data_IF_484331837427
#
_entry.id   IF_484331837427
#
_cell.length_a   1.000
_cell.length_b   1.000
_cell.length_c   1.000
_cell.angle_alpha   90.00
_cell.angle_beta   90.00
_cell.angle_gamma   90.00
#
_symmetry.space_group_name_H-M   'P 1'
#
loop_
_entity.id
_entity.type
_entity.pdbx_description
1 polymer ?
#
# COMPACT_ATOMS: atom_id res chain seq x y z
N UNK A 1 45.77 -41.43 -47.06
CA UNK A 1 46.56 -40.21 -47.62
C UNK A 1 45.17 -39.22 -47.78
N UNK A 2 43.95 -39.62 -47.93
CA UNK A 2 42.63 -38.51 -48.33
C UNK A 2 42.01 -37.81 -47.51
N UNK A 3 41.81 -38.18 -46.10
CA UNK A 3 41.08 -37.87 -45.13
C UNK A 3 40.97 -36.14 -44.59
N UNK A 4 41.76 -35.57 -45.34
CA UNK A 4 41.66 -34.17 -44.74
C UNK A 4 41.58 -33.33 -45.97
N UNK A 5 41.29 -33.77 -46.79
CA UNK A 5 40.78 -32.79 -48.11
C UNK A 5 39.77 -32.51 -48.03
N UNK A 6 39.17 -30.88 -48.08
CA UNK A 6 38.41 -30.19 -48.45
C UNK A 6 37.46 -30.78 -49.80
N UNK A 7 35.81 -30.60 -49.42
CA UNK A 7 35.01 -31.49 -50.22
C UNK A 7 35.27 -30.72 -51.76
N UNK A 8 35.88 -29.39 -51.78
CA UNK A 8 36.52 -29.08 -53.47
C UNK A 8 37.74 -29.83 -53.61
N UNK A 9 38.58 -29.96 -53.16
CA UNK A 9 40.01 -31.03 -53.53
C UNK A 9 39.16 -32.56 -54.05
N UNK A 10 38.51 -33.12 -53.06
CA UNK A 10 37.85 -34.06 -53.01
C UNK A 10 37.27 -34.36 -54.89
N UNK A 11 36.34 -33.97 -54.97
CA UNK A 11 36.03 -33.64 -56.10
C UNK A 11 36.84 -32.75 -57.21
N UNK A 12 38.29 -32.19 -57.18
CA UNK A 12 38.85 -31.96 -57.91
C UNK A 12 39.96 -33.20 -57.91
N UNK A 13 39.84 -34.32 -57.50
CA UNK A 13 41.02 -34.92 -57.58
C UNK A 13 39.73 -36.54 -58.27
N UNK A 14 38.71 -36.25 -58.02
CA UNK A 14 37.27 -37.00 -58.67
C UNK A 14 37.52 -36.45 -60.06
N UNK A 15 37.29 -35.70 -60.53
CA UNK A 15 37.53 -35.73 -62.13
C UNK A 15 39.12 -35.54 -62.61
N UNK A 16 40.27 -35.35 -62.04
CA UNK A 16 41.43 -35.57 -62.41
C UNK A 16 41.85 -37.21 -62.29
N UNK A 17 41.24 -37.69 -61.41
CA UNK A 17 41.20 -39.44 -61.78
C UNK A 17 40.23 -39.80 -62.87
N UNK A 18 39.12 -39.20 -63.05
CA UNK A 18 38.63 -39.66 -64.20
C UNK A 18 39.30 -39.54 -65.48
N UNK A 19 39.47 -38.42 -65.50
CA UNK A 19 40.90 -38.12 -66.69
C UNK A 19 42.27 -39.07 -66.65
N UNK A 20 42.30 -39.32 -65.46
CA UNK A 20 43.39 -40.84 -65.99
C UNK A 20 42.88 -41.93 -65.75
N UNK A 21 41.92 -41.84 -65.22
CA UNK A 21 41.43 -43.21 -65.75
C UNK A 21 41.17 -43.51 -67.43
N UNK A 22 40.65 -42.38 -67.70
CA UNK A 22 40.11 -42.32 -69.35
C UNK A 22 41.42 -42.32 -70.25
N UNK A 23 42.21 -41.91 -69.29
CA UNK A 23 43.76 -42.10 -70.42
C UNK A 23 44.26 -43.50 -69.92
N UNK A 24 44.01 -43.40 -69.14
CA UNK A 24 44.63 -45.08 -69.10
C UNK A 24 44.02 -46.19 -69.40
N UNK A 25 42.40 -46.54 -69.33
CA UNK A 25 41.77 -47.21 -70.58
C UNK A 25 42.10 -46.59 -72.07
N UNK A 26 42.06 -45.57 -72.37
CA UNK A 26 42.37 -45.34 -73.91
C UNK A 26 43.65 -45.61 -74.10
N UNK A 27 44.95 -45.87 -73.04
CA UNK A 27 46.60 -46.18 -73.26
C UNK A 27 46.31 -47.83 -73.44
N UNK A 28 45.29 -48.05 -72.34
CA UNK A 28 45.43 -49.80 -72.35
C UNK A 28 44.88 -49.79 -74.01
N UNK A 29 43.98 -49.27 -74.42
CA UNK A 29 43.40 -49.95 -75.80
C UNK A 29 44.20 -49.92 -76.49
N UNK A 30 45.12 -48.72 -76.92
CA UNK A 30 46.11 -48.37 -77.79
C UNK A 30 47.51 -49.50 -77.43
N UNK A 31 47.34 -49.96 -76.09
CA UNK A 31 48.71 -50.36 -76.72
C UNK A 31 48.55 -52.32 -76.62
N UNK A 32 46.74 -52.34 -76.48
CA UNK A 32 46.23 -53.61 -76.90
C UNK A 32 46.28 -53.31 -78.41
N UNK A 33 46.20 -52.33 -79.25
CA UNK A 33 45.77 -52.12 -80.43
C UNK A 33 47.62 -52.66 -81.23
N UNK A 34 48.46 -51.83 -80.67
CA UNK A 34 49.72 -51.84 -81.27
C UNK A 34 50.43 -53.09 -81.35
N UNK A 35 49.70 -54.24 -79.70
CA UNK A 35 50.65 -55.18 -79.72
C UNK A 35 50.07 -56.32 -80.64
N UNK A 36 48.39 -56.04 -81.00
CA UNK A 36 47.88 -56.49 -82.37
C UNK A 36 48.49 -56.61 -84.10
N UNK A 37 48.92 -55.44 -83.98
CA UNK A 37 49.68 -54.75 -85.36
C UNK A 37 51.41 -55.45 -85.16
N UNK A 38 51.92 -55.62 -84.09
CA UNK A 38 53.59 -56.12 -84.26
C UNK A 38 53.65 -57.74 -84.38
N UNK A 39 53.20 -58.57 -84.15
CA UNK A 39 53.24 -59.92 -83.98
C UNK A 39 52.54 -60.62 -84.82
N UNK A 40 52.78 -62.08 -85.20
CA UNK A 40 51.90 -62.92 -85.38
C UNK A 40 51.65 -64.08 -84.54
N UNK A 41 50.09 -63.20 -83.77
CA UNK A 41 49.75 -63.47 -82.42
C UNK A 41 49.05 -64.74 -82.54
N UNK A 42 49.11 -65.92 -82.00
CA UNK A 42 47.85 -67.14 -82.42
C UNK A 42 46.08 -66.43 -81.84
N UNK A 43 45.43 -66.81 -82.55
CA UNK A 43 44.15 -66.55 -82.25
C UNK A 43 43.59 -66.21 -80.78
N UNK A 44 44.26 -67.25 -79.93
CA UNK A 44 43.86 -67.62 -78.90
C UNK A 44 44.75 -66.40 -77.86
N UNK A 45 45.67 -65.99 -78.05
CA UNK A 45 46.42 -64.91 -77.65
C UNK A 45 45.48 -63.44 -77.43
N UNK A 46 45.24 -62.99 -78.54
CA UNK A 46 44.29 -62.02 -78.76
C UNK A 46 42.70 -61.92 -77.97
N UNK A 47 42.37 -63.34 -78.17
CA UNK A 47 41.17 -63.37 -76.89
C UNK A 47 41.32 -63.35 -75.65
N UNK A 48 42.59 -64.01 -75.17
CA UNK A 48 42.86 -63.53 -73.77
C UNK A 48 43.47 -62.73 -73.53
N UNK A 49 43.93 -61.38 -74.27
CA UNK A 49 44.40 -60.59 -73.81
C UNK A 49 43.29 -59.16 -74.00
N UNK A 50 42.05 -59.39 -74.78
CA UNK A 50 40.76 -58.62 -74.99
C UNK A 50 39.75 -58.62 -73.43
N UNK A 51 39.99 -59.84 -73.08
CA UNK A 51 39.16 -60.18 -71.93
C UNK A 51 39.65 -59.78 -70.79
N UNK A 52 41.51 -60.05 -70.93
CA UNK A 52 41.66 -59.50 -69.33
C UNK A 52 41.67 -57.97 -69.21
N UNK A 53 41.39 -57.31 -71.05
CA UNK A 53 41.53 -55.52 -70.96
C UNK A 53 40.09 -55.51 -70.33
N UNK A 54 38.91 -56.55 -70.84
CA UNK A 54 37.63 -56.00 -70.22
C UNK A 54 37.15 -56.42 -68.61
N UNK A 55 38.08 -57.37 -68.43
CA UNK A 55 38.62 -57.25 -66.94
C UNK A 55 38.50 -56.61 -65.93
N UNK A 56 39.81 -55.82 -66.08
CA UNK A 56 40.38 -54.75 -65.91
C UNK A 56 39.55 -53.47 -65.90
N UNK A 57 39.12 -53.43 -66.75
CA UNK A 57 38.22 -52.21 -67.41
C UNK A 57 36.94 -52.25 -66.20
N UNK A 58 36.46 -53.19 -66.25
CA UNK A 58 35.29 -53.58 -65.01
C UNK A 58 35.45 -53.57 -63.55
N UNK A 59 36.62 -54.23 -63.31
CA UNK A 59 37.66 -54.18 -61.82
C UNK A 59 37.43 -52.52 -61.77
N UNK A 60 38.53 -51.67 -62.46
CA UNK A 60 38.22 -50.17 -62.43
C UNK A 60 37.22 -49.50 -61.95
N UNK A 61 36.24 -49.95 -62.90
CA UNK A 61 34.73 -49.35 -62.99
C UNK A 61 34.44 -49.59 -61.60
N UNK A 62 34.63 -50.78 -61.09
CA UNK A 62 33.50 -50.71 -59.79
C UNK A 62 34.35 -50.98 -58.91
N UNK A 63 35.72 -50.06 -58.62
CA UNK A 63 36.89 -49.50 -57.86
C UNK A 63 36.66 -48.01 -57.92
N UNK A 64 36.41 -47.65 -58.93
CA UNK A 64 35.93 -46.18 -59.36
C UNK A 64 35.08 -45.83 -58.32
N UNK A 65 33.45 -46.72 -58.56
CA UNK A 65 32.16 -46.32 -58.39
C UNK A 65 32.29 -46.68 -56.78
N UNK A 66 32.93 -47.64 -56.16
CA UNK A 66 33.26 -47.50 -54.72
C UNK A 66 34.18 -46.83 -53.98
N UNK A 67 34.76 -45.72 -54.57
CA UNK A 67 36.22 -45.24 -54.00
C UNK A 67 34.78 -43.88 -53.92
N UNK A 68 33.94 -43.43 -55.25
CA UNK A 68 33.36 -42.49 -55.25
C UNK A 68 31.93 -42.18 -54.18
N UNK A 69 31.79 -43.58 -53.82
CA UNK A 69 30.80 -44.15 -52.89
C UNK A 69 31.28 -44.02 -51.67
N UNK A 70 32.28 -43.92 -50.82
CA UNK A 70 32.56 -44.18 -49.73
C UNK A 70 33.75 -42.86 -49.77
N UNK A 71 34.44 -41.93 -50.86
CA UNK A 71 34.75 -40.79 -50.48
C UNK A 71 33.82 -39.24 -50.92
N UNK A 72 32.91 -39.46 -51.26
CA UNK A 72 32.03 -38.62 -51.70
C UNK A 72 30.12 -38.66 -51.39
N UNK A 73 29.75 -40.08 -51.72
CA UNK A 73 28.37 -40.03 -51.43
C UNK A 73 28.29 -40.17 -49.43
N UNK A 74 29.05 -40.92 -49.15
CA UNK A 74 28.87 -41.71 -47.88
C UNK A 74 29.38 -40.04 -46.47
N UNK A 75 30.22 -39.13 -46.71
CA UNK A 75 30.40 -38.32 -46.48
C UNK A 75 28.51 -36.88 -46.34
N UNK A 76 28.81 -37.10 -47.81
CA UNK A 76 27.48 -36.18 -47.94
C UNK A 76 26.02 -36.29 -47.54
N UNK A 77 25.99 -38.17 -47.86
CA UNK A 77 24.87 -38.65 -46.85
C UNK A 77 24.60 -38.08 -45.22
N UNK A 78 25.35 -38.24 -44.45
CA UNK A 78 25.71 -38.32 -43.07
C UNK A 78 24.99 -36.59 -42.96
N UNK A 79 26.41 -35.75 -43.60
CA UNK A 79 25.57 -34.53 -43.30
C UNK A 79 24.22 -33.93 -44.04
N UNK A 80 23.63 -34.42 -44.45
CA UNK A 80 22.05 -34.29 -44.94
C UNK A 80 21.40 -35.12 -43.81
N UNK A 81 21.44 -35.92 -43.17
CA UNK A 81 20.65 -36.62 -41.96
C UNK A 81 21.50 -35.85 -41.03
N UNK A 82 22.27 -35.85 -40.61
CA UNK A 82 22.43 -34.57 -39.69
C UNK A 82 22.09 -33.16 -39.47
N UNK A 83 22.00 -32.57 -40.83
CA UNK A 83 21.62 -31.36 -40.97
C UNK A 83 19.78 -31.30 -40.72
N UNK A 84 18.84 -32.52 -41.22
CA UNK A 84 17.80 -32.65 -41.23
C UNK A 84 17.49 -32.91 -39.71
N UNK A 85 18.18 -33.82 -38.95
CA UNK A 85 17.85 -34.03 -37.76
C UNK A 85 18.18 -32.31 -36.62
N UNK A 86 19.19 -32.06 -37.07
CA UNK A 86 19.48 -31.24 -35.91
C UNK A 86 18.30 -30.01 -36.75
N UNK A 87 17.54 -29.85 -37.89
CA UNK A 87 17.15 -28.82 -37.99
C UNK A 87 15.33 -29.19 -37.94
N UNK A 88 14.81 -30.04 -37.48
CA UNK A 88 13.98 -30.80 -37.00
C UNK A 88 13.75 -30.35 -35.52
N UNK A 89 14.61 -30.54 -34.49
CA UNK A 89 15.13 -30.47 -33.61
C UNK A 89 14.94 -29.07 -32.89
N UNK A 90 15.89 -28.04 -33.70
CA UNK A 90 15.57 -26.52 -33.92
C UNK A 90 14.09 -26.22 -33.96
N UNK A 91 13.34 -27.02 -35.15
CA UNK A 91 11.95 -26.64 -35.18
C UNK A 91 11.06 -26.88 -34.19
N UNK A 92 11.17 -28.09 -33.36
CA UNK A 92 10.85 -28.49 -32.25
C UNK A 92 11.07 -27.53 -31.60
N UNK A 93 11.91 -27.03 -31.29
CA UNK A 93 12.91 -25.65 -30.11
C UNK A 93 11.67 -24.02 -30.06
N UNK A 94 11.90 -24.00 -31.79
CA UNK A 94 11.60 -22.62 -31.79
C UNK A 94 9.99 -22.98 -31.75
N UNK A 95 9.54 -23.97 -32.03
CA UNK A 95 8.06 -23.94 -31.99
C UNK A 95 7.29 -24.10 -30.42
N UNK A 96 8.13 -24.59 -29.31
CA UNK A 96 8.48 -24.19 -27.94
C UNK A 96 8.51 -22.79 -27.75
N UNK A 97 9.40 -22.57 -28.25
CA UNK A 97 9.68 -21.07 -28.07
C UNK A 97 8.82 -19.95 -28.25
N UNK A 98 7.72 -20.31 -29.97
CA UNK A 98 6.34 -19.63 -29.89
C UNK A 98 5.57 -19.26 -29.00
N UNK A 99 5.51 -20.70 -28.23
CA UNK A 99 4.47 -20.75 -27.02
C UNK A 99 4.37 -20.02 -26.21
N UNK A 100 6.08 -19.75 -25.43
CA UNK A 100 6.45 -19.22 -24.75
C UNK A 100 6.36 -17.91 -24.44
N UNK A 101 6.40 -17.14 -25.69
CA UNK A 101 6.49 -16.05 -26.33
C UNK A 101 4.78 -15.52 -26.15
N UNK A 102 3.62 -16.25 -26.61
CA UNK A 102 2.73 -15.75 -26.48
C UNK A 102 2.07 -16.15 -24.90
N UNK A 103 2.88 -16.58 -24.08
CA UNK A 103 2.35 -16.71 -22.45
C UNK A 103 2.80 -15.36 -22.16
N UNK A 104 3.87 -14.97 -22.40
CA UNK A 104 4.37 -13.58 -22.17
C UNK A 104 3.55 -12.13 -22.30
N UNK A 105 3.40 -12.36 -23.38
CA UNK A 105 2.25 -11.16 -23.96
C UNK A 105 1.07 -11.48 -23.24
N UNK A 106 0.84 -12.48 -23.08
CA UNK A 106 -0.71 -12.23 -22.26
C UNK A 106 -0.43 -11.38 -21.00
N UNK A 107 0.86 -11.90 -20.62
CA UNK A 107 1.12 -11.62 -19.09
C UNK A 107 1.15 -10.29 -18.94
N UNK A 108 2.43 -9.74 -19.79
CA UNK A 108 1.97 -8.25 -20.14
C UNK A 108 0.94 -7.56 -20.16
N UNK A 109 0.18 -7.90 -20.97
CA UNK A 109 -1.57 -7.26 -20.98
C UNK A 109 -1.67 -7.51 -19.45
N UNK A 110 -1.71 -8.26 -18.68
CA UNK A 110 -2.37 -8.35 -17.39
C UNK A 110 -1.34 -7.55 -16.52
N UNK A 111 -0.03 -7.36 -16.79
CA UNK A 111 0.70 -6.58 -15.66
C UNK A 111 0.17 -5.09 -16.29
N UNK A 112 0.11 -4.76 -17.64
CA UNK A 112 -0.25 -3.22 -17.82
C UNK A 112 -1.41 -2.87 -17.03
N UNK A 113 -2.80 -3.96 -17.13
CA UNK A 113 -4.14 -3.30 -16.47
C UNK A 113 -3.79 -3.20 -14.55
N UNK A 114 -2.67 -4.28 -14.60
CA UNK A 114 -2.70 -3.97 -12.89
C UNK A 114 -2.00 -2.17 -12.64
N UNK A 115 -1.04 -1.89 -13.36
CA UNK A 115 -0.10 -0.62 -12.95
C UNK A 115 -1.53 0.44 -13.57
N UNK A 116 -2.09 0.04 -14.54
CA UNK A 116 -3.02 1.04 -14.65
C UNK A 116 -3.88 1.43 -13.25
N UNK A 117 -4.29 -0.41 -13.02
CA UNK A 117 -4.87 0.28 -11.72
C UNK A 117 -4.70 1.06 -10.65
N UNK A 118 -3.00 0.59 -10.07
CA UNK A 118 -1.97 0.94 -9.42
C UNK A 118 -1.83 2.42 -9.56
N UNK A 119 -1.83 3.58 -10.80
CA UNK A 119 -1.97 4.76 -10.59
C UNK A 119 -3.12 5.03 -10.69
N UNK A 120 -4.48 5.07 -11.02
CA UNK A 120 -5.75 5.07 -10.08
C UNK A 120 -5.59 5.16 -8.55
N UNK A 121 -5.65 4.01 -8.39
CA UNK A 121 -5.56 3.78 -6.72
C UNK A 121 -4.66 4.83 -6.37
N UNK A 122 -3.03 5.10 -6.93
CA UNK A 122 -2.16 6.22 -5.93
C UNK A 122 -2.95 7.66 -6.24
N UNK A 123 -3.60 7.98 -7.28
CA UNK A 123 -4.28 9.32 -7.83
C UNK A 123 -5.47 9.69 -6.65
N UNK A 124 -6.13 8.33 -6.49
CA UNK A 124 -7.31 8.44 -5.41
C UNK A 124 -6.65 8.72 -4.05
N UNK A 125 -5.86 8.25 -3.57
CA UNK A 125 -5.45 7.92 -2.44
C UNK A 125 -4.32 9.31 -1.93
N UNK A 126 -3.69 10.50 -3.38
CA UNK A 126 -3.07 11.41 -3.23
C UNK A 126 -4.32 12.80 -2.86
N UNK A 127 -5.84 12.33 -3.65
CA UNK A 127 -6.62 13.11 -3.56
C UNK A 127 -7.62 13.01 -1.82
N UNK A 128 -7.75 11.80 -1.46
CA UNK A 128 -8.19 11.57 -0.29
C UNK A 128 -7.56 12.07 0.67
N UNK A 129 -5.74 12.12 0.99
CA UNK A 129 -4.81 12.70 1.24
C UNK A 129 -5.36 14.33 1.62
N UNK A 130 -5.38 14.90 0.19
CA UNK A 130 -5.49 16.51 0.45
C UNK A 130 -6.86 16.64 1.12
N UNK A 131 -8.05 15.80 1.02
CA UNK A 131 -9.36 15.93 1.63
C UNK A 131 -9.12 15.91 3.36
N UNK A 132 -8.05 15.25 3.85
CA UNK A 132 -7.97 15.09 5.16
C UNK A 132 -7.21 16.43 5.39
N UNK A 133 -6.00 16.88 4.92
CA UNK A 133 -5.48 17.75 5.34
C UNK A 133 -6.04 18.86 5.35
N UNK A 134 -7.19 18.94 4.19
CA UNK A 134 -8.52 20.31 4.42
C UNK A 134 -9.09 20.18 5.45
N UNK A 135 -9.44 18.80 5.92
CA UNK A 135 -10.44 18.87 7.28
C UNK A 135 -9.85 18.42 8.66
N UNK A 136 -8.38 18.85 8.72
CA UNK A 136 -7.40 18.94 10.13
C UNK A 136 -7.26 20.41 9.85
N UNK A 137 -7.45 20.99 8.76
CA UNK A 137 -6.68 23.02 8.99
C UNK A 137 -8.19 23.34 9.55
N UNK A 138 -9.17 22.65 9.37
CA UNK A 138 -10.90 23.26 9.99
C UNK A 138 -10.76 23.44 11.49
N UNK A 139 -10.24 22.05 11.58
CA UNK A 139 -10.87 21.09 12.90
C UNK A 139 -9.69 22.45 14.14
N UNK A 140 -8.68 22.38 13.33
CA UNK A 140 -7.53 23.25 13.80
C UNK A 140 -8.07 24.77 14.36
N UNK A 141 -8.73 25.40 13.39
CA UNK A 141 -9.41 26.59 13.53
C UNK A 141 -10.41 26.56 14.36
N UNK A 142 -11.27 25.43 14.24
CA UNK A 142 -12.60 25.27 14.88
C UNK A 142 -11.97 24.78 16.89
N UNK A 143 -11.20 24.23 16.89
CA UNK A 143 -10.23 24.28 18.11
C UNK A 143 -9.96 25.32 18.21
N UNK A 144 -9.26 26.04 18.19
CA UNK A 144 -8.68 27.72 18.59
C UNK A 144 -10.06 27.94 19.03
N UNK A 145 -11.09 28.23 18.29
CA UNK A 145 -12.17 29.10 19.06
C UNK A 145 -12.99 28.22 20.26
N UNK A 146 -12.73 27.12 20.19
CA UNK A 146 -13.02 26.18 21.17
C UNK A 146 -12.50 26.79 22.60
N UNK A 147 -10.69 26.70 22.32
CA UNK A 147 -9.94 27.24 23.30
C UNK A 147 -9.67 28.28 23.74
N UNK A 148 -10.44 29.40 22.92
CA UNK A 148 -11.04 31.15 23.58
C UNK A 148 -12.35 30.81 24.02
N UNK A 149 -12.95 29.90 24.07
CA UNK A 149 -14.58 29.77 24.35
C UNK A 149 -14.14 29.39 26.16
N UNK A 150 -13.90 28.40 26.20
CA UNK A 150 -13.37 27.77 27.44
C UNK A 150 -12.53 28.95 28.34
N UNK A 151 -11.46 29.70 27.54
CA UNK A 151 -10.91 30.76 28.68
C UNK A 151 -11.67 31.94 29.14
N UNK A 152 -13.09 32.09 27.88
CA UNK A 152 -13.97 33.00 28.65
C UNK A 152 -14.51 32.69 29.89
N UNK A 153 -15.09 31.29 29.27
CA UNK A 153 -16.14 31.01 30.78
C UNK A 153 -14.82 30.49 32.27
N UNK A 154 -13.83 30.29 32.10
CA UNK A 154 -12.72 30.40 33.36
C UNK A 154 -12.94 31.98 33.77
N UNK A 155 -12.25 32.99 32.99
CA UNK A 155 -12.54 34.20 33.34
C UNK A 155 -14.31 34.15 34.10
N UNK A 156 -14.89 33.89 33.13
CA UNK A 156 -16.74 34.32 33.81
C UNK A 156 -16.90 33.32 35.36
N UNK A 157 -16.02 32.35 35.57
CA UNK A 157 -16.29 31.68 36.26
C UNK A 157 -15.74 32.26 37.38
N UNK A 158 -14.44 33.13 37.28
CA UNK A 158 -13.88 33.85 38.33
C UNK A 158 -14.21 35.08 39.16
N UNK A 159 -14.99 35.52 38.11
CA UNK A 159 -15.88 36.83 38.09
C UNK A 159 -16.91 36.10 39.11
N UNK A 160 -17.58 35.07 39.14
CA UNK A 160 -18.79 34.61 39.62
C UNK A 160 -18.38 34.67 40.89
N UNK A 161 -17.26 33.75 41.27
CA UNK A 161 -16.65 33.36 42.26
C UNK A 161 -16.47 34.84 43.83
N UNK A 162 -15.72 35.77 42.86
CA UNK A 162 -15.35 37.18 43.53
C UNK A 162 -17.16 37.62 43.90
N UNK A 163 -18.17 37.51 42.96
CA UNK A 163 -19.89 38.24 43.94
C UNK A 163 -20.28 36.85 44.54
N UNK A 164 -20.17 35.69 44.44
CA UNK A 164 -20.23 34.82 45.66
C UNK A 164 -19.65 35.71 47.09
N UNK A 165 -18.38 35.76 47.15
CA UNK A 165 -17.76 36.42 47.95
C UNK A 165 -18.38 37.59 48.96
N UNK A 166 -18.63 38.23 47.91
CA UNK A 166 -19.16 39.50 48.19
C UNK A 166 -20.70 39.21 48.96
N UNK A 167 -21.26 38.27 48.06
CA UNK A 167 -22.74 38.22 48.82
C UNK A 167 -22.28 37.38 50.27
N UNK A 168 -21.03 36.62 50.60
CA UNK A 168 -21.12 35.60 52.07
C UNK A 168 -20.79 36.75 52.48
N UNK A 169 -19.95 37.95 52.29
CA UNK A 169 -19.40 38.83 53.29
C UNK A 169 -20.54 39.77 53.80
N UNK A 170 -21.26 40.16 53.03
CA UNK A 170 -22.89 40.80 53.13
C UNK A 170 -23.64 39.96 53.86
N UNK A 171 -23.67 39.09 53.74
CA UNK A 171 -24.61 38.28 54.85
C UNK A 171 -24.12 38.15 56.46
N UNK A 172 -22.71 37.75 56.40
CA UNK A 172 -21.98 38.19 57.73
C UNK A 172 -22.13 39.39 58.12
N UNK A 173 -22.41 40.88 57.70
CA UNK A 173 -23.01 41.56 57.75
C UNK A 173 -24.08 41.99 58.74
N UNK A 174 -24.63 41.10 57.76
CA UNK A 174 -26.40 41.20 58.19
C UNK A 174 -26.67 40.20 59.48
N UNK A 175 -25.74 38.84 59.37
CA UNK A 175 -25.93 38.23 60.47
C UNK A 175 -25.74 39.08 62.13
N UNK A 176 -24.24 39.70 61.77
CA UNK A 176 -24.10 41.10 63.50
C UNK A 176 -25.03 41.86 63.36
N UNK A 177 -25.75 42.53 62.37
CA UNK A 177 -26.54 43.05 62.59
C UNK A 177 -28.12 42.60 63.42
N UNK A 178 -28.27 41.31 62.83
CA UNK A 178 -29.21 40.85 63.33
C UNK A 178 -29.28 40.55 64.53
N UNK A 179 -28.12 40.11 65.15
CA UNK A 179 -27.76 39.36 66.59
C UNK A 179 -27.52 40.75 67.20
N UNK A 180 -26.91 42.12 66.67
CA UNK A 180 -27.26 43.02 67.77
C UNK A 180 -28.41 43.47 68.04
N UNK A 181 -29.19 43.25 67.00
CA UNK A 181 -30.82 43.86 67.44
C UNK A 181 -31.93 43.16 68.38
N UNK A 182 -30.97 41.44 68.09
CA UNK A 182 -31.32 40.78 69.31
C UNK A 182 -31.27 41.34 70.50
N UNK A 183 -29.97 41.22 70.49
CA UNK A 183 -29.65 41.69 72.21
C UNK A 183 -30.57 43.18 72.63
N UNK A 184 -30.79 44.08 71.95
CA UNK A 184 -31.33 45.40 72.31
C UNK A 184 -32.81 44.80 72.21
N UNK A 185 -33.75 44.02 71.76
CA UNK A 185 -34.80 43.80 72.06
C UNK A 185 -34.75 42.60 73.43
N UNK A 186 -34.10 41.82 73.63
CA UNK A 186 -33.77 41.34 74.86
C UNK A 186 -34.03 42.41 76.05
N UNK A 187 -32.97 43.47 76.04
CA UNK A 187 -33.11 44.88 76.50
C UNK A 187 -34.46 45.44 76.84
N UNK A 188 -35.28 45.43 75.52
CA UNK A 188 -36.55 46.10 76.05
C UNK A 188 -37.86 45.19 76.22
N UNK A 189 -37.35 44.04 76.27
CA UNK A 189 -38.51 43.03 76.94
C UNK A 189 -38.19 43.35 78.56
N UNK A 190 -37.19 43.45 79.23
CA UNK A 190 -36.60 43.17 80.39
C UNK A 190 -36.90 44.52 80.90
N UNK A 191 -37.19 45.84 79.82
CA UNK A 191 -37.86 47.02 80.38
C UNK A 191 -39.44 46.93 80.33
N UNK A 192 -39.69 46.58 79.82
CA UNK A 192 -41.37 46.39 79.99
C UNK A 192 -41.85 45.42 80.67
N UNK A 193 -41.32 44.05 81.28
CA UNK A 193 -41.42 43.59 82.32
C UNK A 193 -41.07 44.74 83.01
N UNK A 194 -40.26 44.41 83.50
CA UNK A 194 -39.77 45.90 85.15
C UNK A 194 -41.21 47.56 84.94
N UNK A 195 -41.65 47.93 83.70
CA UNK A 195 -42.71 48.58 83.76
C UNK A 195 -43.96 48.14 84.30
N UNK A 196 -44.47 46.74 83.66
CA UNK A 196 -45.48 45.70 83.89
C UNK A 196 -45.73 45.64 85.60
N UNK A 197 -44.56 45.60 86.11
CA UNK A 197 -44.10 45.04 87.26
C UNK A 197 -44.23 46.84 88.78
N UNK A 198 -43.46 47.24 87.99
CA UNK A 198 -43.89 48.87 89.09
C UNK A 198 -45.61 49.62 88.23
N UNK A 199 -45.99 49.28 87.10
CA UNK A 199 -47.49 49.59 87.29
C UNK A 199 -48.25 49.13 87.77
N UNK A 200 -47.65 47.79 87.94
CA UNK A 200 -48.71 46.60 89.20
C UNK A 200 -48.50 46.91 90.75
N UNK A 201 -47.47 47.36 91.22
CA UNK A 201 -47.00 47.67 92.66
C UNK A 201 -47.60 49.18 92.66
N UNK A 202 -47.81 49.98 91.47
CA UNK A 202 -48.47 51.99 91.69
C UNK A 202 -49.92 51.50 91.51
N UNK A 203 -50.27 50.51 90.48
CA UNK A 203 -52.06 50.22 91.22
C UNK A 203 -52.58 49.56 92.23
N UNK A 204 -51.51 48.58 93.03
CA UNK A 204 -51.86 48.36 94.31
C UNK A 204 -51.66 49.62 95.37
N UNK A 205 -50.70 50.34 95.15
CA UNK A 205 -50.58 51.27 96.47
C UNK A 205 -51.86 52.49 96.15
N UNK A 206 -51.98 52.95 94.65
CA UNK A 206 -53.32 53.41 94.26
C UNK A 206 -54.56 53.27 94.84
N UNK A 207 -54.95 51.74 94.94
CA UNK A 207 -56.04 50.81 95.61
C UNK A 207 -56.02 51.42 97.26
N UNK A 208 -54.48 51.18 97.87
CA UNK A 208 -54.73 51.54 98.71
C UNK A 208 -55.10 52.87 99.54
N UNK A 209 -54.60 53.38 99.17
CA UNK A 209 -54.81 55.06 98.99
C UNK A 209 -56.66 55.63 99.07
N UNK A 210 -56.96 54.74 98.76
CA UNK A 210 -58.82 54.89 98.86
C UNK A 210 -58.94 55.82 97.34
N UNK A 211 -60.19 56.65 98.28
CA UNK A 211 -61.06 57.88 97.52
C UNK A 211 -59.78 58.30 96.64
N UNK A 212 -58.68 58.90 97.21
CA UNK A 212 -57.64 59.61 96.78
C UNK A 212 -56.53 58.96 95.51
N UNK A 213 -56.85 57.81 96.00
CA UNK A 213 -56.06 57.30 94.57
C UNK A 213 -56.92 56.96 93.08
N UNK A 214 -57.74 57.11 93.17
CA UNK A 214 -58.45 56.78 92.03
C UNK A 214 -57.93 57.55 90.65
N UNK A 215 -56.99 58.43 90.67
CA UNK A 215 -56.69 59.12 89.34
C UNK A 215 -55.24 58.43 88.93
N UNK A 216 -54.57 58.21 89.97
CA UNK A 216 -53.35 56.88 90.49
C UNK A 216 -53.69 55.91 89.96
N UNK A 217 -54.96 55.13 89.86
CA UNK A 217 -54.67 53.29 89.91
C UNK A 217 -55.62 53.81 88.06
N UNK A 218 -55.72 54.52 87.73
CA UNK A 218 -56.38 54.58 86.05
C UNK A 218 -55.12 55.12 85.48
N UNK A 219 -54.12 55.51 85.73
CA UNK A 219 -53.00 55.84 85.03
C UNK A 219 -52.04 54.61 84.99
N UNK A 220 -52.21 54.15 86.19
CA UNK A 220 -50.98 52.87 86.35
C UNK A 220 -51.93 51.38 85.72
N UNK A 221 -53.03 51.45 85.26
CA UNK A 221 -53.66 50.26 84.88
C UNK A 221 -53.60 50.92 83.07
N UNK A 222 -53.38 51.94 82.20
CA UNK A 222 -53.18 52.48 80.88
C UNK A 222 -51.36 51.87 81.13
N UNK A 223 -50.16 52.46 81.95
CA UNK A 223 -49.01 51.94 81.60
C UNK A 223 -48.91 50.57 82.04
N UNK A 224 -49.63 49.73 82.76
CA UNK A 224 -49.43 48.11 82.63
C UNK A 224 -50.36 47.92 81.41
N UNK A 225 -51.03 48.03 80.88
CA UNK A 225 -51.65 47.95 79.06
C UNK A 225 -50.65 48.00 78.34
N UNK A 226 -49.89 49.56 78.46
CA UNK A 226 -48.57 49.77 77.36
C UNK A 226 -47.82 48.87 77.60
N UNK A 227 -47.15 48.26 78.58
CA UNK A 227 -46.41 47.50 79.11
C UNK A 227 -46.46 46.21 78.28
N UNK A 228 -47.60 45.48 78.38
CA UNK A 228 -48.49 44.47 77.99
C UNK A 228 -48.37 43.85 76.49
N UNK A 229 -48.92 45.30 75.99
CA UNK A 229 -48.76 45.69 74.33
C UNK A 229 -47.26 45.58 74.02
N UNK A 230 -46.71 46.05 74.60
CA UNK A 230 -45.37 46.51 74.52
C UNK A 230 -44.41 45.40 74.79
N UNK A 231 -45.02 44.61 75.36
CA UNK A 231 -44.11 43.07 75.31
C UNK A 231 -44.59 42.22 74.26
N UNK A 232 -45.67 42.53 73.99
CA UNK A 232 -46.32 41.32 72.16
C UNK A 232 -45.65 42.06 71.72
N UNK A 233 -45.23 43.15 71.35
CA UNK A 233 -44.53 43.73 70.51
C UNK A 233 -43.34 42.98 70.07
N UNK A 234 -42.32 43.12 71.46
CA UNK A 234 -40.79 42.93 71.54
C UNK A 234 -40.83 41.38 71.28
N UNK A 235 -42.18 40.48 71.70
CA UNK A 235 -42.11 38.42 71.21
C UNK A 235 -42.27 38.50 69.62
N UNK A 236 -43.13 39.46 69.29
CA UNK A 236 -43.12 39.15 67.48
C UNK A 236 -41.75 39.81 66.84
N UNK A 237 -41.41 40.90 67.35
CA UNK A 237 -40.03 41.56 66.72
C UNK A 237 -38.67 39.67 66.71
N UNK A 238 -38.78 39.22 68.73
CA UNK A 238 -38.12 38.13 68.72
C UNK A 238 -38.14 37.13 67.77
N UNK A 239 -39.47 36.90 67.09
CA UNK A 239 -39.73 35.59 65.85
C UNK A 239 -38.96 36.08 64.72
N UNK A 240 -39.31 37.30 64.21
CA UNK A 240 -38.78 37.81 63.19
C UNK A 240 -37.35 37.59 62.99
N UNK A 241 -36.45 38.49 63.89
CA UNK A 241 -35.18 38.22 64.32
C UNK A 241 -35.03 36.77 64.20
N UNK A 242 -35.46 35.88 64.68
CA UNK A 242 -34.82 33.96 64.79
C UNK A 242 -35.18 33.81 63.73
N UNK A 243 -36.21 34.00 62.25
CA UNK A 243 -36.27 33.67 61.21
C UNK A 243 -35.37 34.36 59.99
N UNK A 244 -34.71 35.69 60.53
CA UNK A 244 -34.39 36.31 60.17
C UNK A 244 -32.88 35.27 59.83
N UNK A 245 -32.24 35.31 61.08
CA UNK A 245 -30.98 34.54 61.68
C UNK A 245 -30.95 33.01 60.97
N UNK A 246 -32.21 32.11 60.74
CA UNK A 246 -32.14 31.06 60.41
C UNK A 246 -32.06 31.39 59.03
N UNK A 247 -32.46 32.23 57.95
CA UNK A 247 -32.69 32.37 56.80
C UNK A 247 -31.11 33.04 56.31
N UNK A 248 -30.51 33.65 57.25
CA UNK A 248 -28.96 33.85 57.32
C UNK A 248 -27.86 32.82 57.02
N UNK A 249 -28.20 31.94 57.65
CA UNK A 249 -27.34 30.53 57.85
C UNK A 249 -27.87 29.54 56.55
N UNK A 250 -28.98 29.96 56.11
CA UNK A 250 -29.43 29.12 54.97
C UNK A 250 -28.52 29.27 54.36
N UNK A 251 -28.19 31.06 53.98
CA UNK A 251 -27.79 31.60 52.66
C UNK A 251 -26.50 31.53 52.73
N UNK A 252 -25.59 31.49 54.16
CA UNK A 252 -24.13 30.88 54.24
C UNK A 252 -23.83 29.83 53.45
N UNK A 253 -24.92 28.58 53.88
CA UNK A 253 -24.32 27.11 53.63
C UNK A 253 -24.50 27.15 52.18
N UNK A 254 -25.20 28.06 51.50
CA UNK A 254 -25.56 28.42 49.69
C UNK A 254 -24.57 28.86 49.21
N UNK A 255 -24.19 29.78 49.59
CA UNK A 255 -22.87 30.36 48.65
C UNK A 255 -22.15 29.77 49.50
N UNK A 256 -21.36 28.75 50.31
CA UNK A 256 -20.15 28.02 50.59
C UNK A 256 -20.23 27.13 49.49
N UNK A 257 -21.51 26.35 49.32
CA UNK A 257 -21.82 25.17 48.17
C UNK A 257 -21.38 25.48 46.82
N UNK A 258 -22.18 27.20 46.60
CA UNK A 258 -22.01 27.65 45.35
C UNK A 258 -20.51 27.80 45.07
N UNK A 259 -19.40 28.33 45.96
CA UNK A 259 -18.17 28.24 45.64
C UNK A 259 -16.99 27.49 45.27
N UNK A 260 -18.07 25.69 45.84
CA UNK A 260 -17.34 24.84 45.68
C UNK A 260 -17.57 24.38 44.25
N UNK A 261 -18.80 24.46 43.91
CA UNK A 261 -19.80 24.61 42.89
C UNK A 261 -18.46 24.90 41.57
N UNK A 262 -18.31 26.39 41.89
CA UNK A 262 -17.58 27.24 40.81
C UNK A 262 -16.14 26.62 40.90
N UNK A 263 -15.59 26.23 42.01
CA UNK A 263 -14.30 25.91 41.81
C UNK A 263 -14.13 24.20 41.02
N UNK A 264 -14.81 23.58 41.30
CA UNK A 264 -15.27 22.30 40.49
C UNK A 264 -15.24 22.98 38.80
N UNK A 265 -16.37 23.44 38.57
CA UNK A 265 -16.19 24.32 37.12
C UNK A 265 -15.07 24.64 36.25
N UNK A 266 -14.36 25.43 37.50
CA UNK A 266 -12.71 25.96 36.68
C UNK A 266 -12.05 24.90 36.33
N UNK A 267 -12.12 23.77 37.67
CA UNK A 267 -11.06 22.65 37.44
C UNK A 267 -11.59 21.61 36.37
N UNK A 268 -12.85 21.44 35.87
CA UNK A 268 -13.34 20.93 34.43
C UNK A 268 -12.86 21.38 33.99
N UNK A 269 -13.67 22.67 33.51
CA UNK A 269 -13.28 23.80 32.10
C UNK A 269 -11.39 23.79 31.66
N UNK A 270 -10.60 24.21 32.90
CA UNK A 270 -9.08 23.55 32.40
C UNK A 270 -8.88 21.94 32.16
N UNK A 271 -9.50 21.05 32.48
CA UNK A 271 -9.76 19.42 31.73
C UNK A 271 -9.47 19.39 30.31
N UNK A 272 -10.57 20.78 29.88
CA UNK A 272 -11.29 20.68 28.90
C UNK A 272 -10.32 21.25 27.82
N UNK A 273 -9.66 22.84 28.34
CA UNK A 273 -8.55 23.16 27.77
C UNK A 273 -7.44 22.68 27.35
N UNK A 274 -6.61 21.57 28.71
CA UNK A 274 -5.85 20.66 28.24
C UNK A 274 -6.10 19.80 26.91
N UNK A 275 -7.16 19.11 27.30
CA UNK A 275 -7.78 18.59 26.00
C UNK A 275 -7.65 18.38 24.48
N UNK A 276 -8.28 19.89 24.46
CA UNK A 276 -8.10 20.77 23.07
C UNK A 276 -6.62 20.82 22.75
N UNK A 277 -5.90 21.10 23.68
CA UNK A 277 -4.36 21.56 23.48
C UNK A 277 -3.76 20.05 22.48
N UNK A 278 -4.22 19.09 23.05
CA UNK A 278 -4.00 17.76 22.91
C UNK A 278 -3.85 17.12 21.82
N UNK A 279 -5.75 17.59 21.10
CA UNK A 279 -5.96 17.66 19.96
C UNK A 279 -5.62 17.58 18.76
N UNK A 280 -5.14 19.36 19.41
CA UNK A 280 -4.35 19.67 18.56
C UNK A 280 -2.94 19.33 18.24
N UNK A 281 -2.52 18.99 19.02
CA UNK A 281 -0.87 18.36 18.81
C UNK A 281 -1.23 17.02 17.63
N UNK A 282 -2.02 16.25 17.84
CA UNK A 282 -2.53 15.24 17.40
C UNK A 282 -2.80 15.56 16.09
N UNK A 283 -3.77 16.79 15.94
CA UNK A 283 -4.18 16.65 14.22
C UNK A 283 -2.72 17.42 13.78
N UNK A 284 -1.85 18.26 14.39
CA UNK A 284 -0.77 18.59 13.70
C UNK A 284 0.22 17.38 13.21
N UNK A 285 0.18 15.99 13.68
CA UNK A 285 0.30 15.07 13.86
C UNK A 285 -0.23 13.98 12.39
N UNK A 286 -1.11 14.36 12.40
CA UNK A 286 -2.46 13.83 10.93
C UNK A 286 -1.61 14.73 9.97
N UNK A 287 -1.26 16.08 10.20
CA UNK A 287 -1.03 16.95 8.69
C UNK A 287 0.21 16.09 8.34
N UNK A 288 1.10 15.99 8.94
CA UNK A 288 2.70 15.77 8.89
C UNK A 288 2.52 14.28 8.17
N UNK A 289 2.11 13.32 8.68
CA UNK A 289 1.50 11.78 8.35
C UNK A 289 0.45 12.19 7.18
N UNK A 290 -0.39 13.09 6.58
CA UNK A 290 -0.59 13.16 5.52
C UNK A 290 0.47 13.83 4.14
N UNK A 291 1.21 14.89 4.83
CA UNK A 291 2.29 15.45 3.96
C UNK A 291 2.97 13.86 3.64
N UNK A 292 3.80 12.88 4.32
CA UNK A 292 4.08 12.07 3.55
C UNK A 292 3.83 10.95 2.78
N UNK A 293 2.55 10.62 2.84
CA UNK A 293 1.46 10.46 2.31
C UNK A 293 1.21 10.83 0.79
N UNK A 294 1.08 11.85 0.91
CA UNK A 294 1.15 12.80 -0.72
C UNK A 294 2.87 12.60 -1.37
N UNK A 295 3.47 12.76 -0.47
CA UNK A 295 4.90 12.53 -0.99
C UNK A 295 5.50 10.94 -1.40
N UNK A 296 5.37 10.15 -1.07
CA UNK A 296 5.01 8.74 -1.38
C UNK A 296 4.03 8.42 -2.35
N UNK A 297 3.20 8.87 -2.60
CA UNK A 297 1.90 8.74 -3.60
C UNK A 297 2.50 9.39 -5.06
N UNK A 298 3.40 10.65 -4.72
CA UNK A 298 4.10 11.06 -6.09
C UNK A 298 5.18 10.11 -6.43
N UNK A 299 5.86 9.43 -5.24
CA UNK A 299 7.18 8.54 -6.00
C UNK A 299 6.72 7.37 -6.78
N UNK A 300 4.95 7.01 -5.97
CA UNK A 300 4.32 5.59 -6.31
C UNK A 300 4.34 6.41 -8.14
N UNK A 301 3.57 7.42 -8.13
CA UNK A 301 3.24 7.33 -9.53
C UNK A 301 4.64 7.58 -10.89
N UNK A 302 5.81 7.79 -9.92
CA UNK A 302 6.55 8.14 -10.75
C UNK A 302 6.95 6.29 -11.25
N UNK A 303 7.03 5.65 -10.26
CA UNK A 303 7.57 4.61 -10.12
C UNK A 303 6.60 3.59 -11.34
N UNK A 304 5.24 4.09 -11.44
CA UNK A 304 4.16 3.43 -12.16
C UNK A 304 4.36 4.09 -13.53
N UNK A 305 4.96 4.97 -13.62
CA UNK A 305 5.44 5.07 -15.24
C UNK A 305 6.76 4.23 -15.71
N UNK A 306 7.58 4.47 -15.32
CA UNK A 306 8.91 3.62 -15.06
C UNK A 306 8.39 2.02 -15.54
N UNK A 307 7.58 1.18 -14.87
CA UNK A 307 7.29 0.18 -15.01
C UNK A 307 6.24 0.18 -16.28
N UNK A 308 5.68 0.83 -16.21
CA UNK A 308 4.86 1.09 -17.82
C UNK A 308 4.95 1.19 -18.73
N UNK A 309 6.45 2.15 -19.12
CA UNK A 309 7.67 2.25 -19.86
C UNK A 309 8.50 0.58 -20.21
N UNK A 310 8.42 0.03 -19.13
CA UNK A 310 9.57 -1.17 -19.45
C UNK A 310 8.52 -2.35 -19.53
N UNK A 311 7.27 -2.65 -19.80
CA UNK A 311 6.71 -3.24 -19.90
C UNK A 311 6.07 -2.88 -21.40
N UNK A 312 5.75 -1.97 -21.90
CA UNK A 312 5.55 -1.31 -23.46
C UNK A 312 6.93 -2.12 -24.02
N UNK A 313 7.84 -1.94 -23.71
CA UNK A 313 9.84 -1.89 -24.09
C UNK A 313 9.81 -3.50 -24.62
N UNK A 314 9.08 -4.42 -23.33
CA UNK A 314 9.50 -5.98 -23.38
C UNK A 314 8.16 -6.33 -24.32
N UNK A 315 7.15 -5.86 -24.40
CA UNK A 315 6.22 -6.20 -25.04
C UNK A 315 6.62 -5.81 -26.66
N UNK A 316 7.08 -4.50 -27.13
CA UNK A 316 7.89 -4.58 -28.18
C UNK A 316 8.56 -5.35 -28.82
N UNK A 317 9.77 -5.76 -27.48
CA UNK A 317 10.85 -6.94 -28.14
C UNK A 317 10.20 -8.36 -28.27
N UNK A 318 9.14 -8.64 -27.47
CA UNK A 318 7.93 -10.03 -27.79
C UNK A 318 7.44 -10.29 -29.34
N UNK A 319 6.91 -9.07 -29.25
CA UNK A 319 6.59 -9.10 -30.58
C UNK A 319 7.81 -9.09 -32.34
N UNK A 320 8.64 -8.92 -31.75
CA UNK A 320 10.08 -8.81 -32.86
C UNK A 320 10.57 -10.47 -32.50
N UNK A 321 9.85 -10.93 -31.40
CA UNK A 321 10.70 -12.51 -30.95
C UNK A 321 10.16 -13.06 -31.89
N UNK A 322 8.47 -12.56 -31.49
CA UNK A 322 7.57 -13.73 -32.39
C UNK A 322 7.76 -13.98 -34.26
N UNK A 323 7.91 -12.57 -34.37
CA UNK A 323 8.81 -12.22 -36.09
C UNK A 323 9.98 -13.42 -36.36
N UNK A 324 10.68 -13.26 -35.67
CA UNK A 324 12.00 -13.96 -35.55
C UNK A 324 12.07 -15.24 -35.87
N UNK A 325 10.74 -16.25 -34.67
CA UNK A 325 10.66 -17.60 -34.50
C UNK A 325 10.04 -18.05 -35.59
N UNK A 326 8.62 -16.93 -36.26
CA UNK A 326 7.86 -17.44 -37.59
C UNK A 326 9.32 -17.41 -39.03
N UNK A 327 10.00 -16.62 -38.64
CA UNK A 327 11.14 -16.07 -40.05
C UNK A 327 12.34 -17.81 -39.83
N UNK A 328 12.71 -18.51 -38.43
CA UNK A 328 13.63 -19.13 -38.08
C UNK A 328 13.09 -20.56 -38.57
N UNK A 329 11.53 -20.65 -38.16
CA UNK A 329 10.75 -22.19 -38.72
C UNK A 329 10.70 -21.80 -40.32
N UNK A 330 10.32 -21.07 -41.22
CA UNK A 330 10.58 -20.63 -42.46
C UNK A 330 12.15 -21.29 -43.04
N UNK A 331 13.10 -20.73 -42.38
CA UNK A 331 14.45 -21.31 -42.93
C UNK A 331 14.85 -22.57 -42.68
N UNK A 332 14.22 -22.69 -41.79
CA UNK A 332 14.48 -24.03 -41.30
C UNK A 332 13.79 -25.40 -42.11
N UNK A 333 12.48 -24.91 -42.48
CA UNK A 333 11.96 -25.78 -43.54
C UNK A 333 12.33 -25.93 -44.66
N UNK A 334 13.21 -24.55 -45.94
CA UNK A 334 13.71 -24.49 -46.35
C UNK A 334 15.35 -25.33 -46.81
N UNK A 335 16.05 -25.69 -45.50
CA UNK A 335 17.27 -26.08 -44.78
C UNK A 335 16.76 -27.53 -45.45
N UNK A 336 15.42 -28.47 -44.84
CA UNK A 336 14.96 -29.89 -45.13
C UNK A 336 14.75 -29.70 -45.88
N UNK A 337 14.33 -29.21 -46.93
CA UNK A 337 13.86 -29.17 -48.24
C UNK A 337 14.75 -29.27 -49.33
N UNK A 338 15.95 -28.21 -48.99
CA UNK A 338 17.24 -28.34 -49.74
C UNK A 338 18.15 -29.63 -49.63
N UNK A 339 18.27 -29.95 -48.52
CA UNK A 339 18.71 -31.43 -47.58
C UNK A 339 18.09 -32.43 -48.17
N UNK A 340 16.77 -32.59 -48.31
CA UNK A 340 16.10 -33.16 -49.03
C UNK A 340 16.36 -33.34 -50.61
N UNK A 341 16.47 -32.60 -51.42
CA UNK A 341 16.68 -32.43 -53.12
C UNK A 341 18.49 -32.88 -53.19
N UNK A 342 19.30 -32.16 -52.11
CA UNK A 342 20.39 -32.91 -52.52
C UNK A 342 20.84 -33.81 -52.11
N UNK A 343 20.05 -35.20 -51.16
CA UNK A 343 20.32 -35.92 -51.39
C UNK A 343 19.78 -36.89 -52.49
N UNK A 344 18.41 -36.54 -52.90
CA UNK A 344 17.63 -36.72 -54.28
C UNK A 344 18.45 -36.95 -55.28
N UNK A 345 19.24 -36.01 -55.73
CA UNK A 345 20.34 -35.75 -56.81
C UNK A 345 22.08 -35.92 -57.10
N UNK A 346 22.52 -36.15 -55.60
CA UNK A 346 23.65 -36.21 -55.32
C UNK A 346 23.83 -38.12 -55.50
N UNK A 347 22.98 -38.37 -54.59
CA UNK A 347 22.88 -39.93 -54.13
C UNK A 347 22.18 -40.70 -54.73
N UNK A 348 21.41 -40.31 -55.54
CA UNK A 348 19.86 -41.15 -56.01
C UNK A 348 19.17 -42.23 -55.14
N UNK A 349 18.07 -42.92 -55.17
CA UNK A 349 17.60 -44.03 -54.85
C UNK A 349 18.60 -44.96 -54.08
N UNK A 350 19.68 -45.27 -53.80
CA UNK A 350 20.96 -46.31 -53.17
C UNK A 350 20.48 -46.36 -52.17
N UNK A 351 20.27 -47.68 -51.96
CA UNK A 351 19.88 -48.27 -50.29
C UNK A 351 21.69 -47.79 -49.56
N UNK A 352 21.69 -46.85 -48.77
CA UNK A 352 22.62 -46.78 -47.72
C UNK A 352 22.90 -47.93 -46.49
N UNK A 353 23.71 -48.85 -46.57
CA UNK A 353 23.82 -49.61 -45.28
C UNK A 353 24.05 -49.00 -44.27
N UNK A 354 22.90 -48.28 -43.15
CA UNK A 354 23.32 -47.81 -42.06
C UNK A 354 24.65 -48.17 -41.06
N UNK A 355 25.36 -46.97 -41.35
CA UNK A 355 27.05 -47.66 -40.83
C UNK A 355 26.77 -47.73 -39.07
N UNK A 356 27.20 -48.77 -38.30
CA UNK A 356 26.57 -49.02 -36.94
C UNK A 356 27.23 -47.75 -36.03
N UNK A 357 28.03 -47.01 -36.11
CA UNK A 357 28.99 -46.12 -35.23
C UNK A 357 27.89 -44.53 -34.96
N UNK A 358 26.43 -44.42 -36.20
CA UNK A 358 25.68 -43.01 -35.90
C UNK A 358 23.85 -43.70 -35.43
N UNK A 359 23.97 -44.99 -34.57
CA UNK A 359 22.82 -45.45 -34.02
C UNK A 359 22.20 -44.36 -32.76
N UNK A 360 23.64 -43.77 -32.04
CA UNK A 360 23.59 -42.68 -31.12
C UNK A 360 22.91 -41.39 -31.60
N UNK A 361 22.39 -41.19 -32.88
CA UNK A 361 21.71 -39.85 -33.41
C UNK A 361 20.75 -40.31 -33.98
N UNK A 362 19.74 -41.36 -33.45
CA UNK A 362 18.38 -41.66 -33.57
C UNK A 362 17.69 -41.22 -32.05
N UNK A 363 16.80 -40.13 -31.78
CA UNK A 363 15.82 -39.61 -31.49
C UNK A 363 14.68 -39.25 -32.13
#
# INVERSE_FOLDING_TARGET
MFKNLSLEEKIKIKTRFSQILLLLITGIAVFGFYKVQQTEISPLSLVITTVVLCIVGIILTEFFNQWVNITTSEPIYDAVIHTNSASSEIIEATTKQENVILKHLIVLKEAAGVIENLSKSSNQTKINAQKVAEKSEEIIVMSSKEHEAVKANIEKMRTLKQKIEIIAELILELSEHTQQIGSIIGVVEDITEQTNMLALNAAVEAARAGEHGKGFAVVASEIRKLADESKQATSKISSLIYDIQQATNSTVMATEEGTKEIESGVELANQIAQSIDLLRNTINETVKAVKDIVDSTNNQSVYTEEVSTAINSINEGMLDSASNVKQNILILQGLINISKSLKEKVIGNTPYKENSDYKNYKV
#
